data_IF_507216465497
#
_entry.id   IF_507216465497
#
_cell.length_a   1.000
_cell.length_b   1.000
_cell.length_c   1.000
_cell.angle_alpha   90.00
_cell.angle_beta   90.00
_cell.angle_gamma   90.00
#
_symmetry.space_group_name_H-M   'P 1'
#
loop_
_entity.id
_entity.type
_entity.pdbx_description
1 polymer ?
#
# COMPACT_ATOMS: atom_id res chain seq x y z
N UNK A 1 -34.52 -38.18 -1.45
CA UNK A 1 -33.84 -36.77 -1.25
C UNK A 1 -32.71 -36.40 -0.39
N UNK A 2 -32.89 -37.20 0.64
CA UNK A 2 -31.65 -36.61 1.54
C UNK A 2 -29.88 -37.19 0.89
N UNK A 3 -30.17 -38.21 0.15
CA UNK A 3 -28.61 -38.08 -0.33
C UNK A 3 -28.24 -37.49 -1.48
N UNK A 4 -28.69 -37.28 -1.91
CA UNK A 4 -28.70 -35.83 -3.21
C UNK A 4 -28.33 -34.37 -2.82
N UNK A 5 -28.81 -34.09 -1.51
CA UNK A 5 -28.20 -32.90 -0.88
C UNK A 5 -27.25 -33.43 0.05
N UNK A 6 -26.35 -34.67 0.06
CA UNK A 6 -25.31 -34.60 0.24
C UNK A 6 -24.28 -34.47 -0.85
N UNK A 7 -24.65 -34.74 -1.69
CA UNK A 7 -23.44 -34.59 -3.23
C UNK A 7 -23.30 -33.63 -3.56
N UNK A 8 -24.62 -32.86 -3.05
CA UNK A 8 -24.36 -31.61 -3.50
C UNK A 8 -23.11 -30.36 -2.82
N UNK A 9 -23.32 -31.22 -1.73
CA UNK A 9 -22.39 -30.91 -0.22
C UNK A 9 -20.66 -30.83 -0.80
N UNK A 10 -20.68 -31.76 -1.54
CA UNK A 10 -19.19 -31.80 -2.10
C UNK A 10 -18.80 -31.14 -3.51
N UNK A 11 -19.58 -30.33 -3.88
CA UNK A 11 -19.17 -29.14 -5.19
C UNK A 11 -18.11 -29.06 -4.40
N UNK A 12 -16.64 -28.93 -4.98
CA UNK A 12 -15.63 -27.81 -4.86
C UNK A 12 -16.51 -26.51 -4.78
N UNK A 13 -16.27 -25.46 -4.05
CA UNK A 13 -16.58 -24.11 -4.47
C UNK A 13 -15.28 -23.98 -5.14
N UNK A 14 -15.00 -23.78 -5.91
CA UNK A 14 -13.78 -23.27 -6.76
C UNK A 14 -13.91 -21.63 -6.59
N UNK A 15 -13.23 -21.14 -5.88
CA UNK A 15 -12.95 -19.99 -5.25
C UNK A 15 -11.72 -19.23 -6.33
N UNK A 16 -11.98 -18.95 -7.48
CA UNK A 16 -10.94 -18.72 -8.38
C UNK A 16 -10.52 -17.38 -8.01
N UNK A 17 -9.23 -17.38 -6.91
CA UNK A 17 -8.62 -16.34 -6.61
C UNK A 17 -7.24 -16.10 -7.96
N UNK A 18 -7.48 -14.36 -8.08
CA UNK A 18 -6.76 -14.34 -8.90
C UNK A 18 -5.13 -14.43 -8.39
N UNK A 19 -4.29 -14.72 -9.09
CA UNK A 19 -3.04 -14.70 -8.88
C UNK A 19 -1.91 -12.75 -8.35
N UNK A 20 -1.48 -12.86 -8.15
CA UNK A 20 -1.13 -11.63 -7.51
C UNK A 20 0.39 -11.35 -7.01
N UNK A 21 0.91 -10.09 -6.22
CA UNK A 21 1.89 -9.50 -5.86
C UNK A 21 3.40 -9.78 -6.84
N UNK A 22 3.25 -9.65 -7.90
CA UNK A 22 3.53 -9.54 -9.48
C UNK A 22 5.03 -8.86 -9.25
N UNK A 23 6.59 -8.91 -9.58
CA UNK A 23 7.57 -7.87 -8.95
C UNK A 23 6.98 -6.60 -10.41
N UNK A 24 7.13 -5.68 -10.36
CA UNK A 24 6.96 -4.68 -11.33
C UNK A 24 7.66 -4.97 -12.50
N UNK A 25 9.28 -4.93 -11.99
CA UNK A 25 10.83 -4.84 -12.64
C UNK A 25 10.62 -6.13 -13.46
N UNK A 26 9.76 -7.16 -13.13
CA UNK A 26 9.50 -8.50 -13.80
C UNK A 26 8.42 -9.06 -14.45
N UNK A 27 7.51 -8.25 -15.00
CA UNK A 27 6.14 -8.58 -15.58
C UNK A 27 6.40 -8.93 -16.98
N UNK A 28 6.25 -10.54 -17.12
CA UNK A 28 6.16 -10.98 -18.43
C UNK A 28 5.20 -10.64 -19.16
N UNK A 29 5.01 -10.89 -20.19
CA UNK A 29 3.99 -10.23 -21.50
C UNK A 29 2.67 -11.27 -21.37
N UNK A 30 2.33 -12.48 -20.46
CA UNK A 30 1.55 -13.15 -19.99
C UNK A 30 0.83 -12.43 -18.79
N UNK A 31 1.69 -11.94 -17.96
CA UNK A 31 1.49 -11.38 -16.73
C UNK A 31 0.70 -9.88 -17.09
N UNK A 32 1.35 -8.64 -17.82
CA UNK A 32 0.62 -8.05 -18.73
C UNK A 32 -0.98 -8.24 -18.99
N UNK A 33 -1.05 -9.53 -20.08
CA UNK A 33 -2.18 -9.97 -20.28
C UNK A 33 -3.18 -9.65 -19.40
N UNK A 34 -2.59 -10.98 -18.34
CA UNK A 34 -3.95 -11.19 -17.50
C UNK A 34 -4.19 -9.64 -17.11
N UNK A 35 -2.90 -8.61 -16.27
CA UNK A 35 -3.88 -7.80 -15.72
C UNK A 35 -4.26 -6.74 -16.16
N UNK A 36 -4.17 -6.76 -18.11
CA UNK A 36 -5.08 -5.99 -18.37
C UNK A 36 -6.60 -6.42 -18.50
N UNK A 37 -6.89 -7.91 -18.92
CA UNK A 37 -8.22 -8.23 -18.57
C UNK A 37 -8.50 -8.19 -17.53
N UNK A 38 -8.27 -7.97 -16.26
CA UNK A 38 -8.36 -7.18 -15.20
C UNK A 38 -8.78 -5.86 -14.98
N UNK A 39 -8.31 -5.29 -15.96
CA UNK A 39 -9.14 -4.06 -15.85
C UNK A 39 -7.79 -2.96 -15.85
N UNK A 40 -6.22 -3.52 -15.84
CA UNK A 40 -5.44 -2.57 -16.28
C UNK A 40 -5.10 -1.52 -17.53
N UNK A 41 -5.26 -0.30 -17.22
CA UNK A 41 -5.26 0.63 -18.18
C UNK A 41 -3.27 1.11 -18.30
N UNK A 42 -3.02 0.99 -17.39
CA UNK A 42 -1.36 1.48 -17.43
C UNK A 42 -0.26 0.54 -18.56
N UNK A 43 0.50 0.88 -18.72
CA UNK A 43 1.61 0.28 -19.54
C UNK A 43 2.23 -0.17 -18.50
N UNK A 44 3.34 -1.26 -19.13
CA UNK A 44 4.36 -1.80 -18.24
C UNK A 44 5.67 -0.35 -17.78
N UNK A 45 6.01 0.70 -18.80
CA UNK A 45 6.71 1.52 -18.78
C UNK A 45 5.96 2.64 -17.38
N UNK A 46 4.76 2.55 -17.39
CA UNK A 46 4.19 3.34 -16.45
C UNK A 46 3.82 2.95 -15.08
N UNK A 47 3.92 1.86 -15.24
CA UNK A 47 4.02 0.85 -14.08
C UNK A 47 5.50 0.66 -13.14
N UNK A 48 6.30 0.82 -13.96
CA UNK A 48 8.06 0.59 -13.88
C UNK A 48 8.98 0.60 -14.66
N UNK A 49 9.73 2.04 -14.76
CA UNK A 49 10.53 2.91 -15.25
C UNK A 49 12.03 2.89 -14.77
N UNK A 50 12.81 2.21 -14.58
CA UNK A 50 14.36 2.67 -13.73
C UNK A 50 14.96 3.76 -14.28
N UNK A 51 14.74 4.55 -15.48
CA UNK A 51 15.30 5.62 -16.40
C UNK A 51 14.10 6.74 -16.21
N UNK A 52 12.81 6.30 -15.97
CA UNK A 52 12.30 7.76 -16.42
C UNK A 52 11.21 7.20 -14.89
N UNK A 53 9.75 8.26 -15.30
CA UNK A 53 8.44 8.30 -14.50
C UNK A 53 7.65 7.27 -14.50
N UNK A 54 7.43 6.37 -13.39
CA UNK A 54 6.91 5.06 -13.35
C UNK A 54 5.69 5.56 -11.78
N UNK A 55 4.84 4.35 -11.69
CA UNK A 55 4.52 4.30 -10.45
C UNK A 55 5.00 3.96 -9.60
N UNK A 56 6.17 2.55 -9.54
CA UNK A 56 7.03 2.28 -8.86
C UNK A 56 8.01 3.42 -8.16
N UNK A 57 7.96 4.24 -8.73
CA UNK A 57 9.06 5.66 -8.03
C UNK A 57 8.13 6.34 -7.11
N UNK A 58 6.33 5.95 -6.72
CA UNK A 58 6.01 6.34 -5.93
C UNK A 58 6.29 5.84 -4.26
N UNK A 59 6.96 4.46 -4.71
CA UNK A 59 6.84 3.73 -3.68
C UNK A 59 8.26 3.85 -2.90
N UNK A 60 7.97 4.05 -1.69
CA UNK A 60 9.61 4.53 -0.84
C UNK A 60 9.83 3.31 0.33
N UNK A 61 11.04 3.34 0.76
CA UNK A 61 11.02 2.65 1.82
C UNK A 61 10.62 3.68 2.98
N UNK A 62 10.00 3.50 4.28
CA UNK A 62 9.95 4.79 5.09
C UNK A 62 10.78 3.99 6.07
N UNK A 63 11.10 5.11 7.14
CA UNK A 63 11.57 4.80 8.22
C UNK A 63 12.99 3.76 7.96
N UNK A 64 13.13 2.84 6.83
CA UNK A 64 14.25 1.86 7.01
C UNK A 64 13.56 0.79 7.11
N UNK A 65 12.26 0.82 7.65
CA UNK A 65 11.38 -0.41 8.02
C UNK A 65 9.86 -1.07 7.74
N UNK A 66 9.45 0.34 7.28
CA UNK A 66 8.33 0.16 6.49
C UNK A 66 8.44 0.03 5.02
N UNK A 67 6.96 0.03 4.21
CA UNK A 67 6.85 0.92 2.90
C UNK A 67 5.65 2.18 3.07
N UNK A 68 6.09 3.13 2.33
CA UNK A 68 5.51 4.04 1.73
C UNK A 68 4.61 4.55 0.85
N UNK A 69 4.10 5.45 0.54
CA UNK A 69 3.51 5.60 -1.00
C UNK A 69 3.86 7.76 -1.09
N UNK A 70 4.52 8.03 -1.64
CA UNK A 70 4.24 9.58 -2.03
C UNK A 70 2.79 9.80 -2.82
N UNK A 71 2.33 10.70 -2.37
CA UNK A 71 1.08 10.43 -3.10
C UNK A 71 0.53 12.10 -3.51
N UNK A 72 1.41 13.29 -3.27
CA UNK A 72 1.82 14.61 -3.68
C UNK A 72 2.54 15.17 -4.11
N UNK A 73 2.61 16.35 -4.97
CA UNK A 73 4.04 16.55 -5.31
C UNK A 73 4.89 17.38 -4.20
N UNK A 74 3.98 17.63 -2.86
CA UNK A 74 4.66 18.15 -1.92
C UNK A 74 5.26 17.46 -0.54
N UNK A 75 5.28 16.19 -1.25
CA UNK A 75 5.52 15.07 -0.81
C UNK A 75 5.06 14.23 0.42
N UNK A 76 3.40 14.31 0.48
CA UNK A 76 2.69 13.55 1.74
C UNK A 76 3.00 12.29 1.27
N UNK A 77 3.15 11.61 2.14
CA UNK A 77 3.28 9.77 2.14
C UNK A 77 1.93 9.80 2.88
N UNK A 78 1.66 8.32 2.24
CA UNK A 78 0.90 7.46 2.90
C UNK A 78 1.39 5.93 3.79
N UNK A 79 1.44 5.57 4.64
CA UNK A 79 1.82 4.47 4.94
C UNK A 79 1.08 3.76 6.18
N UNK A 80 1.19 2.47 7.03
CA UNK A 80 0.59 2.28 8.01
C UNK A 80 0.59 3.14 9.25
N UNK A 81 -0.25 2.85 9.97
CA UNK A 81 -0.73 2.99 11.74
C UNK A 81 0.83 2.76 12.12
N UNK A 82 1.03 1.34 12.35
CA UNK A 82 2.33 1.05 13.16
C UNK A 82 3.29 1.44 12.80
N UNK A 83 3.42 1.58 11.17
CA UNK A 83 5.11 2.59 10.82
C UNK A 83 5.16 3.53 11.51
N UNK A 84 4.56 4.53 11.96
CA UNK A 84 4.30 5.99 12.50
C UNK A 84 4.16 5.71 14.22
N UNK A 85 3.77 4.39 14.47
CA UNK A 85 3.51 4.31 16.78
C UNK A 85 4.63 4.78 16.95
N UNK A 86 5.19 4.84 17.25
CA UNK A 86 6.36 5.28 18.02
C UNK A 86 6.83 7.23 17.99
N UNK A 87 6.61 7.48 16.73
CA UNK A 87 6.63 8.71 16.41
C UNK A 87 5.45 9.39 17.32
N UNK A 88 4.24 9.11 16.67
CA UNK A 88 2.76 9.20 17.28
C UNK A 88 2.69 8.82 18.74
N UNK A 89 3.43 8.52 19.69
CA UNK A 89 3.70 7.96 20.79
C UNK A 89 4.59 8.66 21.33
N UNK A 90 5.82 9.40 20.58
CA UNK A 90 6.13 10.31 21.04
C UNK A 90 5.86 11.82 21.27
N UNK A 91 4.91 12.22 20.30
CA UNK A 91 4.60 14.10 20.82
C UNK A 91 3.29 13.49 21.39
N UNK A 92 2.83 12.39 22.10
CA UNK A 92 1.39 12.59 23.15
C UNK A 92 1.93 12.56 24.51
N UNK A 93 0.80 13.31 24.64
CA UNK A 93 0.89 13.65 26.51
C UNK A 93 0.00 13.21 27.12
N UNK A 94 -0.11 13.34 28.35
CA UNK A 94 -1.55 13.25 28.94
C UNK A 94 -2.56 14.13 28.43
N UNK A 95 -2.14 15.37 28.58
CA UNK A 95 -3.30 16.37 27.67
C UNK A 95 -3.72 16.69 25.88
N UNK A 96 -2.80 15.90 25.54
CA UNK A 96 -2.74 15.35 24.04
C UNK A 96 -2.44 14.16 23.44
N UNK A 97 -3.48 13.06 24.03
CA UNK A 97 -3.40 11.64 23.46
C UNK A 97 -3.68 11.77 22.15
N UNK A 98 -2.68 11.96 20.95
CA UNK A 98 -2.60 11.50 19.79
C UNK A 98 -2.82 9.88 19.31
N UNK A 99 -2.45 9.18 20.08
CA UNK A 99 -2.79 7.72 20.23
C UNK A 99 -4.58 7.63 19.71
N UNK A 100 -4.85 8.32 20.69
CA UNK A 100 -6.83 8.03 20.50
C UNK A 100 -7.18 8.70 20.02
N UNK A 101 -6.93 10.26 19.89
CA UNK A 101 -7.74 11.44 19.31
C UNK A 101 -7.04 11.50 17.43
N UNK A 102 -6.18 10.97 17.09
CA UNK A 102 -5.47 11.61 16.46
C UNK A 102 -4.93 13.15 16.25
N UNK A 103 -4.06 12.97 15.29
CA UNK A 103 -3.43 14.18 15.03
C UNK A 103 -3.55 14.52 13.65
N UNK A 104 -4.29 15.83 13.34
CA UNK A 104 -3.90 16.58 12.11
C UNK A 104 -3.61 17.98 11.66
N UNK A 105 -2.26 17.90 11.01
CA UNK A 105 -1.84 19.47 10.17
C UNK A 105 -2.50 19.90 9.52
N UNK A 106 -3.36 21.29 9.67
CA UNK A 106 -3.88 22.11 8.44
C UNK A 106 -3.06 23.02 7.22
N UNK A 107 -1.49 22.67 8.16
CA UNK A 107 -0.62 23.48 7.05
C UNK A 107 0.92 22.85 7.74
N UNK A 108 1.55 22.49 6.66
CA UNK A 108 2.97 22.29 6.93
C UNK A 108 4.14 22.84 8.22
N UNK A 109 3.59 24.49 8.14
CA UNK A 109 4.38 25.06 9.68
C UNK A 109 3.54 24.36 10.65
N UNK A 110 2.23 23.46 10.76
CA UNK A 110 2.15 22.62 12.12
C UNK A 110 1.97 21.68 12.14
N UNK A 111 2.71 20.94 11.36
CA UNK A 111 3.64 19.13 10.80
C UNK A 111 4.26 19.31 12.24
N UNK A 112 4.24 18.11 13.03
CA UNK A 112 5.37 17.32 14.35
C UNK A 112 6.42 17.29 13.66
N UNK A 113 7.69 17.43 13.98
CA UNK A 113 9.12 17.24 13.41
C UNK A 113 9.23 15.53 14.06
N UNK A 114 9.78 14.73 12.90
CA UNK A 114 10.17 13.17 13.14
C UNK A 114 11.43 13.49 12.63
N UNK A 115 12.33 13.68 13.14
CA UNK A 115 13.80 13.42 12.47
C UNK A 115 14.35 11.88 12.67
N UNK A 116 13.63 10.81 13.43
CA UNK A 116 13.87 9.29 12.80
C UNK A 116 13.29 9.01 12.12
N UNK A 117 12.44 9.35 11.08
CA UNK A 117 11.44 8.96 10.36
C UNK A 117 11.87 9.75 8.77
N UNK A 118 12.58 8.97 7.89
CA UNK A 118 13.03 9.22 6.61
C UNK A 118 12.54 7.81 5.54
N UNK A 119 12.85 8.81 4.24
CA UNK A 119 12.16 7.91 2.98
C UNK A 119 13.85 8.03 2.21
N UNK A 120 13.79 6.61 1.69
CA UNK A 120 14.54 6.23 0.88
C UNK A 120 13.99 6.07 -0.61
#
# INVERSE_FOLDING_TARGET
>A
MKKLLLLLSFLPLCIWGNEGMWLPCCLGKQTQQVMKEMGLELSSEQLYNPGGKALANAVVSFGGFCSGVVVSPDGLVFTNHHCGYDAIQQHSSVEHDYLRDGFVADSLSKELPNPDLFEI
#
